data_IF_333906001940
#
_entry.id   IF_333906001940
#
_cell.length_a   1.000
_cell.length_b   1.000
_cell.length_c   1.000
_cell.angle_alpha   90.00
_cell.angle_beta   90.00
_cell.angle_gamma   90.00
#
_symmetry.space_group_name_H-M   'P 1'
#
loop_
_entity.id
_entity.type
_entity.pdbx_description
1 polymer ?
#
# COMPACT_ATOMS: atom_id res chain seq x y z
N UNK A 1 4.16 -22.80 9.51
CA UNK A 1 4.56 -22.87 8.14
C UNK A 1 5.52 -24.16 7.52
N UNK A 2 6.11 -24.96 8.41
CA UNK A 2 6.75 -25.80 7.50
C UNK A 2 6.45 -27.09 6.89
N UNK A 3 5.45 -27.15 7.21
CA UNK A 3 4.37 -28.94 6.78
C UNK A 3 4.53 -28.91 5.65
N UNK A 4 3.89 -28.02 4.46
CA UNK A 4 4.37 -27.75 3.04
C UNK A 4 5.22 -28.19 2.26
N UNK A 5 6.59 -27.67 3.11
CA UNK A 5 7.92 -27.56 1.93
C UNK A 5 8.41 -28.30 2.85
N UNK A 6 8.28 -29.73 4.05
CA UNK A 6 8.55 -30.91 4.11
C UNK A 6 8.45 -31.80 2.90
N UNK A 7 6.57 -31.21 3.09
CA UNK A 7 5.98 -32.44 1.98
C UNK A 7 6.34 -32.22 0.83
N UNK A 8 6.52 -31.09 0.52
CA UNK A 8 7.44 -30.91 -0.94
C UNK A 8 8.61 -31.12 -1.32
N UNK A 9 8.86 -32.02 -0.49
CA UNK A 9 10.92 -32.33 -0.48
C UNK A 9 11.39 -31.28 -0.56
N UNK A 10 10.91 -29.83 -0.77
CA UNK A 10 11.96 -28.56 -1.00
C UNK A 10 12.54 -28.17 0.51
N UNK A 11 13.37 -27.21 0.36
CA UNK A 11 14.15 -26.91 1.79
C UNK A 11 13.47 -25.00 1.76
N UNK A 12 12.91 -24.44 0.46
CA UNK A 12 12.47 -23.08 0.25
C UNK A 12 11.27 -23.16 -0.55
N UNK A 13 10.46 -22.41 -0.18
CA UNK A 13 9.40 -22.15 -0.80
C UNK A 13 9.73 -21.64 -2.54
N UNK A 14 8.57 -22.23 -3.13
CA UNK A 14 9.40 -21.94 -5.00
C UNK A 14 10.70 -22.61 -5.27
N UNK A 15 11.02 -23.67 -4.46
CA UNK A 15 12.48 -24.45 -4.75
C UNK A 15 12.34 -24.44 -6.77
N UNK A 16 11.12 -24.89 -6.63
CA UNK A 16 10.93 -25.73 -7.95
C UNK A 16 10.35 -24.99 -9.35
N UNK A 17 10.80 -23.51 -8.80
CA UNK A 17 10.29 -22.46 -9.45
C UNK A 17 11.42 -20.98 -9.53
N UNK A 18 12.25 -20.99 -9.90
CA UNK A 18 12.97 -19.61 -9.32
C UNK A 18 12.83 -18.73 -10.22
N UNK A 19 12.34 -18.87 -11.26
CA UNK A 19 11.36 -17.51 -11.94
C UNK A 19 10.38 -16.57 -11.61
N UNK A 20 9.42 -17.90 -11.13
CA UNK A 20 8.14 -17.18 -10.68
C UNK A 20 8.49 -16.76 -8.94
N UNK A 21 9.22 -17.31 -8.37
CA UNK A 21 10.44 -17.42 -6.73
C UNK A 21 10.98 -15.43 -7.67
N UNK A 22 12.04 -15.38 -8.07
CA UNK A 22 12.38 -13.86 -8.75
C UNK A 22 11.03 -12.99 -8.52
N UNK A 23 10.19 -13.16 -9.61
CA UNK A 23 9.14 -12.23 -9.84
C UNK A 23 8.03 -11.99 -8.96
N UNK A 24 8.16 -12.62 -7.74
CA UNK A 24 7.81 -12.01 -6.60
C UNK A 24 8.42 -11.25 -5.61
N UNK A 25 9.21 -11.73 -5.60
CA UNK A 25 10.78 -10.88 -4.62
C UNK A 25 10.80 -9.38 -5.26
N UNK A 26 10.79 -9.48 -6.51
CA UNK A 26 10.52 -7.97 -7.15
C UNK A 26 9.40 -6.72 -6.94
N UNK A 27 8.27 -7.62 -7.15
CA UNK A 27 6.89 -7.05 -6.19
C UNK A 27 7.24 -6.91 -5.10
N UNK A 28 7.81 -7.24 -4.01
CA UNK A 28 7.32 -7.60 -2.81
C UNK A 28 8.26 -5.74 -1.90
N UNK A 29 8.96 -5.69 -2.27
CA UNK A 29 9.60 -4.11 -2.01
C UNK A 29 8.22 -2.91 -2.16
N UNK A 30 7.85 -3.21 -3.68
CA UNK A 30 6.69 -1.94 -3.63
C UNK A 30 5.27 -2.61 -2.85
N UNK A 31 4.72 -3.82 -2.78
CA UNK A 31 3.72 -4.15 -1.66
C UNK A 31 3.98 -4.05 -0.35
N UNK A 32 5.35 -4.10 -0.06
CA UNK A 32 5.58 -3.67 1.57
C UNK A 32 5.52 -2.08 1.72
N UNK A 33 6.00 -1.26 1.35
CA UNK A 33 5.54 -0.02 1.19
C UNK A 33 4.16 0.91 0.91
N UNK A 34 3.38 -0.22 0.59
CA UNK A 34 1.97 0.06 -0.08
C UNK A 34 1.06 -0.84 1.43
N UNK A 35 1.49 -2.06 1.92
CA UNK A 35 1.08 -2.00 3.16
C UNK A 35 0.98 -1.57 4.28
N UNK A 36 2.62 -0.73 4.53
CA UNK A 36 2.43 -0.18 6.04
C UNK A 36 1.90 1.39 6.08
N UNK A 37 1.69 1.81 4.37
CA UNK A 37 1.06 2.95 4.00
C UNK A 37 -0.68 2.99 4.39
N UNK A 38 -0.87 1.21 3.79
CA UNK A 38 -2.29 1.10 3.90
C UNK A 38 -2.91 1.05 5.47
N UNK A 39 -1.58 0.18 6.59
CA UNK A 39 -2.31 -0.39 8.11
C UNK A 39 -1.98 1.63 8.66
N UNK A 40 -0.85 2.25 8.14
CA UNK A 40 -1.29 3.74 8.62
C UNK A 40 -2.17 4.56 8.80
N UNK A 41 -2.83 4.60 7.45
CA UNK A 41 -4.06 5.11 7.15
C UNK A 41 -5.11 4.78 7.54
N UNK A 42 -5.05 3.43 7.59
CA UNK A 42 -6.34 3.15 8.41
C UNK A 42 -6.47 2.94 10.02
N UNK A 43 -5.00 3.20 10.57
CA UNK A 43 -4.96 4.02 11.72
C UNK A 43 -5.52 5.29 12.22
N UNK A 44 -4.95 5.92 11.17
CA UNK A 44 -5.51 7.53 11.18
C UNK A 44 -6.92 7.83 11.21
N UNK A 45 -7.63 6.77 10.20
CA UNK A 45 -9.52 6.61 9.67
C UNK A 45 -9.64 6.10 11.22
N UNK A 46 -9.32 5.06 11.82
CA UNK A 46 -10.06 4.03 13.09
C UNK A 46 -10.09 4.80 13.89
N UNK A 47 -8.84 5.53 14.57
CA UNK A 47 -8.13 6.18 16.03
C UNK A 47 -8.44 7.62 15.92
N UNK A 48 -9.48 8.23 16.75
CA UNK A 48 -9.67 9.58 16.48
C UNK A 48 -8.38 10.60 17.34
N UNK A 49 -7.82 9.22 18.77
CA UNK A 49 -6.65 9.85 19.61
C UNK A 49 -5.36 10.10 18.56
N UNK A 50 -5.11 9.58 17.45
CA UNK A 50 -4.10 9.22 16.59
C UNK A 50 -3.71 10.66 16.14
N UNK A 51 -3.04 11.61 16.65
CA UNK A 51 -2.92 12.38 15.93
C UNK A 51 -1.44 12.45 15.14
N UNK A 52 -1.52 12.55 13.27
CA UNK A 52 -0.17 12.33 12.68
C UNK A 52 0.08 14.02 12.98
N UNK A 53 1.35 14.63 13.12
CA UNK A 53 2.25 15.66 12.69
C UNK A 53 2.19 15.63 10.78
N UNK A 54 1.58 17.01 10.75
CA UNK A 54 1.74 17.21 8.96
C UNK A 54 3.21 17.16 8.71
N UNK A 55 4.03 16.40 8.07
CA UNK A 55 5.28 16.55 7.88
C UNK A 55 4.97 18.18 6.90
N UNK A 56 6.23 18.65 6.14
CA UNK A 56 6.07 20.14 5.63
C UNK A 56 5.83 19.46 4.20
N UNK A 57 5.26 20.43 3.35
CA UNK A 57 4.69 19.33 2.14
C UNK A 57 6.24 19.46 1.10
N UNK A 58 6.55 17.95 0.69
CA UNK A 58 7.67 17.80 0.23
C UNK A 58 7.23 17.77 -1.20
N UNK A 59 6.59 18.06 -2.00
CA UNK A 59 5.93 18.00 -3.44
C UNK A 59 6.27 19.89 -3.93
N UNK A 60 7.77 19.70 -4.82
CA UNK A 60 7.29 21.26 -5.44
C UNK A 60 6.47 21.90 -6.00
N UNK A 61 6.04 20.87 -6.86
CA UNK A 61 4.80 21.30 -7.93
C UNK A 61 3.99 22.01 -6.87
N UNK A 62 3.42 21.07 -6.06
CA UNK A 62 2.44 21.73 -5.18
C UNK A 62 2.46 22.72 -4.81
N UNK A 63 3.91 23.27 -4.01
CA UNK A 63 3.98 23.97 -3.72
C UNK A 63 3.97 25.30 -4.67
N UNK A 64 4.59 25.60 -5.52
CA UNK A 64 4.95 26.23 -7.08
C UNK A 64 3.17 26.47 -7.57
N UNK A 65 2.85 25.44 -7.31
CA UNK A 65 0.99 25.62 -8.28
C UNK A 65 0.17 26.26 -7.33
N UNK A 66 0.40 26.20 -6.29
CA UNK A 66 -0.68 27.01 -5.10
C UNK A 66 -1.50 26.06 -5.07
N UNK A 67 -2.07 25.43 -5.17
CA UNK A 67 -3.66 24.56 -5.59
C UNK A 67 -3.30 23.79 -4.05
N UNK A 68 -4.66 23.63 -3.31
CA UNK A 68 -4.67 22.79 -2.22
C UNK A 68 -4.95 21.46 -2.68
N UNK A 69 -3.77 20.76 -1.52
CA UNK A 69 -3.89 19.31 -1.74
C UNK A 69 -5.31 18.18 -2.14
N UNK A 70 -6.18 19.09 -0.82
CA UNK A 70 -7.40 18.85 -1.41
C UNK A 70 -8.47 19.00 -3.03
N UNK A 71 -7.99 19.63 -3.56
CA UNK A 71 -8.26 19.83 -4.95
C UNK A 71 -8.03 18.82 -5.97
N UNK A 72 -7.07 17.74 -5.17
CA UNK A 72 -6.43 16.83 -6.46
C UNK A 72 -6.72 15.32 -5.97
N UNK A 73 -7.85 15.62 -5.03
CA UNK A 73 -8.30 14.30 -4.10
C UNK A 73 -9.75 14.59 -4.91
N UNK A 74 -9.56 13.61 -5.72
CA UNK A 74 -11.01 13.76 -7.16
C UNK A 74 -11.78 12.10 -7.20
N UNK A 75 -11.08 11.04 -6.39
CA UNK A 75 -11.67 9.88 -6.17
C UNK A 75 -13.25 9.81 -5.50
N UNK A 76 -13.47 10.34 -4.48
CA UNK A 76 -14.67 10.66 -3.82
C UNK A 76 -14.76 12.21 -2.87
N UNK A 77 -15.52 12.77 -3.66
CA UNK A 77 -15.26 14.35 -3.25
C UNK A 77 -16.82 14.79 -2.45
N UNK A 78 -16.80 13.36 -1.85
CA UNK A 78 -18.01 13.27 -0.46
C UNK A 78 -17.72 12.74 0.57
N UNK A 79 -16.37 12.34 0.74
CA UNK A 79 -15.45 11.81 1.69
C UNK A 79 -15.97 12.38 2.88
N UNK A 80 -16.32 11.23 4.30
CA UNK A 80 -16.26 12.32 5.56
C UNK A 80 -15.07 11.92 6.15
N UNK A 81 -14.35 11.05 5.61
CA UNK A 81 -12.81 11.44 6.48
C UNK A 81 -11.67 12.68 5.77
N UNK A 82 -11.09 12.62 6.73
CA UNK A 82 -10.30 14.16 6.41
C UNK A 82 -9.57 13.93 5.06
N UNK A 83 -9.40 15.25 4.42
CA UNK A 83 -8.79 15.39 2.69
C UNK A 83 -7.28 14.30 2.60
N UNK A 84 -8.31 13.26 1.34
CA UNK A 84 -6.89 11.80 0.98
C UNK A 84 -6.61 10.92 1.79
N UNK A 85 -7.38 10.78 3.00
CA UNK A 85 -7.71 9.61 3.53
C UNK A 85 -8.00 7.92 2.64
N UNK A 86 -8.94 8.52 2.18
CA UNK A 86 -9.91 7.73 1.76
C UNK A 86 -9.54 7.27 -0.12
N UNK A 87 -8.75 8.49 -0.58
CA UNK A 87 -8.04 8.42 -1.80
C UNK A 87 -7.20 7.69 -1.88
N UNK A 88 -6.24 7.97 -0.42
CA UNK A 88 -4.93 7.19 -0.60
C UNK A 88 -4.85 5.48 0.27
N UNK A 89 -6.29 5.28 0.48
CA UNK A 89 -6.70 3.91 0.77
C UNK A 89 -7.07 3.18 -0.01
N UNK A 90 -7.67 3.64 -0.86
CA UNK A 90 -8.37 3.28 -2.61
C UNK A 90 -6.70 2.52 -3.29
N UNK A 91 -6.24 3.80 -3.39
CA UNK A 91 -4.99 3.85 -4.44
C UNK A 91 -4.06 2.88 -3.37
N UNK A 92 -3.45 2.31 -2.31
CA UNK A 92 -3.00 1.33 -1.80
C UNK A 92 -3.98 0.12 -2.09
N UNK A 93 -5.13 0.09 -1.65
CA UNK A 93 -5.68 -1.62 -2.04
C UNK A 93 -5.52 -1.85 -3.79
N UNK A 94 -5.81 -0.41 -4.41
CA UNK A 94 -5.55 -0.99 -6.06
C UNK A 94 -4.21 -1.90 -6.27
N UNK A 95 -3.38 -0.56 -5.55
CA UNK A 95 -1.81 -1.38 -6.24
C UNK A 95 -1.27 -2.50 -5.56
N UNK A 96 -1.57 -3.09 -4.04
CA UNK A 96 -1.31 -4.26 -3.13
C UNK A 96 -2.17 -5.44 -4.51
N UNK A 97 -3.41 -5.27 -4.60
CA UNK A 97 -4.29 -6.36 -5.77
C UNK A 97 -3.50 -6.30 -7.36
N UNK A 98 -3.07 -4.90 -7.15
CA UNK A 98 -2.34 -5.59 -8.87
C UNK A 98 -0.89 -6.47 -8.84
N UNK A 99 -0.13 -6.02 -7.23
CA UNK A 99 0.86 -6.72 -7.09
C UNK A 99 1.22 -8.37 -6.72
N UNK A 100 -0.33 -8.40 -5.77
CA UNK A 100 -0.55 -9.91 -5.55
C UNK A 100 -0.88 -10.46 -6.65
N UNK A 101 -2.19 -10.06 -7.74
CA UNK A 101 -2.55 -10.68 -8.44
C UNK A 101 -3.14 -12.28 -8.36
N UNK A 102 -3.51 -13.19 -9.03
CA UNK A 102 -4.58 -14.21 -8.74
C UNK A 102 -3.62 -14.84 -7.38
N UNK A 103 -4.80 -15.59 -6.48
CA UNK A 103 -4.42 -15.82 -4.82
C UNK A 103 -5.19 -17.26 -4.94
N UNK A 104 -6.24 -17.57 -5.14
CA UNK A 104 -7.46 -17.99 -5.08
C UNK A 104 -6.81 -19.82 -5.94
#
# INVERSE_FOLDING_TARGET
>A
NSENVQVAGHKDLLEGDPYLRQSLRLRDSYITTLNVCQAYTLKRIRDPSFHSQPGPHLSKEIMESGKLAAELLKLNPTSEYAPGLEDTLILTMKGIAAGMQNTG
#
